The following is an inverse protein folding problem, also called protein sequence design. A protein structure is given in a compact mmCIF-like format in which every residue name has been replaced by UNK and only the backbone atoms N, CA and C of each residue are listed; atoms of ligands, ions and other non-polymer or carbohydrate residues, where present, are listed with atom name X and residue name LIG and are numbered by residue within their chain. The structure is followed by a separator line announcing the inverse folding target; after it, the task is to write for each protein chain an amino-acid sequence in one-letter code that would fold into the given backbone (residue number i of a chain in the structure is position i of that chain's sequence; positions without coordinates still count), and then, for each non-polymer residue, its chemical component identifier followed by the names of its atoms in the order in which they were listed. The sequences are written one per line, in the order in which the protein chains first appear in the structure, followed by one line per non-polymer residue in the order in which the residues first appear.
data_IF_352578412480
#
_entry.id   IF_352578412480
#
_cell.length_a   1.000
_cell.length_b   1.000
_cell.length_c   1.000
_cell.angle_alpha   90.00
_cell.angle_beta   90.00
_cell.angle_gamma   90.00
#
_symmetry.space_group_name_H-M   'P 1'
#
loop_
_entity.id
_entity.type
_entity.pdbx_description
1 polymer ?
#
# COMPACT_ATOMS: atom_id res chain seq x y z
N UNK A 1 -1.71 -6.21 12.47
CA UNK A 1 -1.43 -6.67 11.15
C UNK A 1 -0.76 -5.76 10.52
N UNK A 2 0.50 -5.38 10.47
CA UNK A 2 0.88 -4.11 9.13
C UNK A 2 0.49 -4.74 7.83
N UNK A 3 -0.06 -3.78 7.16
CA UNK A 3 -0.75 -3.85 5.78
C UNK A 3 0.33 -3.57 4.53
N UNK A 4 0.53 -4.91 3.54
CA UNK A 4 1.38 -5.47 2.67
C UNK A 4 0.74 -4.71 1.30
N UNK A 5 1.76 -4.84 1.02
CA UNK A 5 1.74 -4.41 -0.63
C UNK A 5 3.06 -5.32 -1.78
N UNK A 6 2.19 -6.39 -2.56
CA UNK A 6 3.15 -7.13 -2.77
C UNK A 6 3.55 -6.95 -4.39
N UNK A 7 4.62 -6.56 -4.74
CA UNK A 7 5.55 -5.89 -5.79
C UNK A 7 5.49 -7.45 -7.08
N UNK A 8 5.07 -7.08 -7.82
CA UNK A 8 4.41 -7.99 -8.87
C UNK A 8 5.08 -7.35 -10.20
N UNK A 9 5.79 -8.28 -11.14
CA UNK A 9 5.94 -7.96 -12.37
C UNK A 9 7.03 -9.11 -13.42
N UNK A 10 6.97 -9.11 -14.57
CA UNK A 10 7.10 -9.70 -15.46
C UNK A 10 8.77 -9.76 -15.15
N UNK A 11 10.04 -10.93 -15.58
CA UNK A 11 11.62 -11.09 -15.87
C UNK A 11 11.77 -9.99 -16.24
N UNK A 12 13.06 -9.31 -15.63
CA UNK A 12 13.67 -8.41 -16.45
C UNK A 12 13.16 -6.43 -16.19
N UNK A 13 11.88 -6.75 -15.64
CA UNK A 13 11.59 -5.19 -15.63
C UNK A 13 11.65 -4.12 -14.42
N UNK A 14 13.55 -4.91 -13.96
CA UNK A 14 13.67 -4.36 -12.82
C UNK A 14 13.37 -4.14 -11.50
N UNK A 15 12.35 -5.49 -11.13
CA UNK A 15 11.11 -5.51 -10.20
C UNK A 15 11.90 -6.08 -8.34
N UNK A 16 13.39 -6.90 -8.70
CA UNK A 16 14.72 -7.32 -7.96
C UNK A 16 14.97 -5.80 -7.51
N UNK A 17 15.65 -4.92 -8.31
CA UNK A 17 16.45 -3.64 -8.19
C UNK A 17 15.54 -2.86 -7.48
N UNK A 18 14.38 -2.87 -7.58
CA UNK A 18 13.25 -2.05 -7.09
C UNK A 18 13.17 -1.59 -5.68
N UNK A 19 12.91 -3.70 -5.37
CA UNK A 19 12.30 -4.28 -3.98
C UNK A 19 14.05 -4.25 -2.86
N UNK A 20 15.27 -4.61 -3.72
CA UNK A 20 16.06 -4.14 -2.90
C UNK A 20 17.11 -3.01 -2.70
N UNK A 21 16.83 -2.12 -3.25
CA UNK A 21 16.69 -0.46 -3.17
C UNK A 21 15.67 0.00 -1.78
N UNK A 22 14.55 -0.73 -1.91
CA UNK A 22 13.34 -0.50 -1.27
C UNK A 22 13.61 -0.79 0.20
N UNK A 23 14.21 -2.26 0.15
CA UNK A 23 14.84 -3.07 1.72
C UNK A 23 16.11 -2.15 2.08
N UNK A 24 16.87 -1.63 1.52
CA UNK A 24 18.31 -0.86 1.92
C UNK A 24 17.73 0.28 2.61
N UNK A 25 16.57 1.46 1.89
CA UNK A 25 16.05 2.48 2.38
C UNK A 25 15.32 2.08 3.47
N UNK A 26 14.83 1.09 4.05
CA UNK A 26 13.99 0.19 5.07
C UNK A 26 14.70 0.57 6.18
N UNK A 27 14.64 0.53 7.18
CA UNK A 27 15.21 -0.24 8.69
C UNK A 27 15.45 -1.71 8.96
N UNK A 28 16.20 -1.84 9.63
CA UNK A 28 16.81 -3.23 10.30
C UNK A 28 15.56 -3.61 10.99
N UNK A 29 14.83 -4.50 10.45
CA UNK A 29 13.93 -4.94 11.19
C UNK A 29 13.64 -5.72 12.64
N UNK A 30 14.99 -5.43 13.10
CA UNK A 30 15.42 -5.69 14.82
C UNK A 30 14.94 -4.68 15.37
N UNK A 31 15.30 -3.03 14.63
CA UNK A 31 14.70 -2.26 15.20
C UNK A 31 13.37 -2.30 15.92
N UNK A 32 12.04 -3.01 15.41
CA UNK A 32 11.02 -2.73 15.06
C UNK A 32 10.27 -4.07 16.31
N UNK A 33 9.52 -3.52 17.53
CA UNK A 33 8.76 -4.39 18.37
C UNK A 33 7.44 -4.68 17.61
N UNK A 34 7.67 -6.22 17.48
CA UNK A 34 6.43 -7.15 16.89
C UNK A 34 6.55 -7.38 15.65
N UNK A 35 7.68 -7.08 14.36
CA UNK A 35 7.58 -7.65 12.93
C UNK A 35 8.47 -8.94 12.65
N UNK A 36 7.83 -9.75 12.51
CA UNK A 36 8.74 -10.90 11.91
C UNK A 36 8.73 -10.85 10.75
N UNK A 37 10.23 -11.12 10.24
CA UNK A 37 11.08 -10.91 9.25
C UNK A 37 10.64 -11.93 8.87
N UNK A 38 10.00 -11.99 7.79
CA UNK A 38 9.97 -12.86 6.47
C UNK A 38 10.82 -13.39 5.66
N UNK A 39 10.76 -13.91 4.50
CA UNK A 39 12.28 -13.96 3.45
C UNK A 39 10.96 -13.47 2.21
N UNK A 40 11.78 -12.05 1.87
CA UNK A 40 11.56 -11.11 0.84
C UNK A 40 10.04 -10.52 1.12
N UNK A 41 10.44 -9.66 2.16
CA UNK A 41 9.53 -8.75 2.98
C UNK A 41 10.47 -7.84 3.65
N UNK A 42 10.23 -6.47 2.95
CA UNK A 42 10.96 -5.23 3.38
C UNK A 42 9.95 -4.21 3.80
N UNK A 43 10.30 -4.14 4.89
CA UNK A 43 10.07 -2.69 5.95
C UNK A 43 9.93 -1.42 5.49
N UNK A 44 9.79 -0.48 5.39
CA UNK A 44 9.82 1.00 4.96
C UNK A 44 9.16 2.29 5.46
N UNK A 45 10.17 3.41 5.94
CA UNK A 45 9.49 4.10 7.16
C UNK A 45 8.61 5.11 5.68
N UNK A 46 7.51 5.40 6.38
CA UNK A 46 6.73 6.68 5.54
C UNK A 46 7.59 7.59 5.88
N UNK A 47 7.88 8.48 4.78
CA UNK A 47 8.71 10.00 4.54
C UNK A 47 7.11 10.95 4.76
N UNK A 48 7.77 11.78 6.10
CA UNK A 48 6.71 12.38 7.45
C UNK A 48 7.39 13.55 7.62
N UNK A 49 7.53 14.95 6.98
CA UNK A 49 7.95 16.06 7.52
C UNK A 49 7.47 16.75 8.66
N UNK A 50 6.19 16.09 8.98
CA UNK A 50 5.13 16.59 10.53
C UNK A 50 5.87 16.10 11.52
N UNK A 51 6.35 14.89 11.69
CA UNK A 51 7.61 14.15 12.53
C UNK A 51 8.45 15.17 12.92
N UNK A 52 9.18 15.54 11.91
CA UNK A 52 10.25 16.67 12.26
C UNK A 52 10.05 17.82 13.02
N UNK A 53 8.79 18.72 12.66
CA UNK A 53 8.13 19.22 13.02
C UNK A 53 7.51 19.54 14.69
N UNK A 54 7.06 18.48 14.96
CA UNK A 54 6.40 17.77 16.16
C UNK A 54 7.43 17.69 17.10
N UNK A 55 8.97 16.88 16.67
CA UNK A 55 10.05 16.08 17.14
C UNK A 55 10.97 17.84 17.63
N UNK A 56 10.42 18.88 17.25
CA UNK A 56 11.76 20.10 17.65
C UNK A 56 10.44 20.81 18.34
N UNK A 57 9.54 20.61 18.76
CA UNK A 57 8.33 21.11 19.68
C UNK A 57 8.76 20.39 20.71
N UNK A 58 8.93 19.49 20.83
CA UNK A 58 8.40 18.33 22.11
C UNK A 58 9.81 17.74 22.84
N UNK A 59 10.99 17.66 21.86
CA UNK A 59 12.58 17.28 22.08
C UNK A 59 12.16 16.03 22.65
N UNK A 60 11.79 15.04 21.76
CA UNK A 60 11.42 13.65 22.28
C UNK A 60 13.40 12.63 22.55
N UNK A 61 12.90 11.92 23.24
CA UNK A 61 13.82 11.03 23.39
C UNK A 61 14.22 9.95 22.30
N UNK A 62 13.08 9.78 21.34
CA UNK A 62 12.80 9.49 20.06
C UNK A 62 11.49 9.58 19.26
N UNK A 63 11.89 9.44 18.20
CA UNK A 63 11.24 9.79 17.01
C UNK A 63 10.82 8.62 15.99
N UNK A 64 9.84 8.02 16.12
CA UNK A 64 9.14 6.94 14.95
C UNK A 64 8.31 7.30 14.60
N UNK A 65 8.62 6.83 12.75
CA UNK A 65 7.55 6.60 11.76
C UNK A 65 6.54 5.97 11.41
N UNK A 66 5.59 5.91 10.78
CA UNK A 66 4.58 5.07 10.33
C UNK A 66 5.85 4.08 8.93
N UNK A 67 5.05 2.70 8.67
CA UNK A 67 5.51 2.08 8.20
C UNK A 67 4.81 1.91 7.18
N UNK A 68 5.19 0.85 5.96
CA UNK A 68 4.29 0.16 4.79
C UNK A 68 5.28 -1.10 4.62
N UNK A 69 5.07 -2.70 4.74
CA UNK A 69 5.34 -3.31 4.16
C UNK A 69 5.13 -3.57 2.80
N UNK A 70 6.68 -4.40 1.90
CA UNK A 70 6.61 -4.73 0.62
C UNK A 70 7.14 -5.97 0.45
N UNK A 71 6.35 -6.64 -0.05
CA UNK A 71 6.33 -8.16 -0.57
C UNK A 71 6.91 -8.62 -1.97
N UNK A 72 8.22 -9.37 -2.22
CA UNK A 72 8.67 -9.33 -3.27
C UNK A 72 7.94 -10.86 -3.51
N UNK A 73 7.16 -10.57 -4.86
CA UNK A 73 6.42 -11.77 -5.43
C UNK A 73 7.21 -12.09 -6.31
N UNK A 74 7.91 -13.18 -5.88
CA UNK A 74 8.75 -14.35 -7.58
C UNK A 74 7.84 -13.85 -8.58
N UNK A 75 8.81 -13.57 -9.90
CA UNK A 75 8.07 -13.33 -11.40
C UNK A 75 7.31 -14.04 -11.72
N UNK A 76 6.25 -13.35 -11.75
CA UNK A 76 5.06 -14.45 -13.00
C UNK A 76 5.43 -14.25 -14.37
N UNK A 77 4.90 -15.57 -15.01
CA UNK A 77 5.54 -15.88 -16.43
C UNK A 77 4.04 -16.15 -16.89
N UNK A 78 4.01 -16.19 -18.29
CA UNK A 78 2.77 -16.15 -18.48
C UNK A 78 2.88 -18.01 -18.66
N UNK A 79 1.39 -18.36 -18.06
CA UNK A 79 1.11 -19.42 -17.70
C UNK A 79 1.26 -20.19 -16.68
N UNK A 80 1.58 -18.68 -15.25
CA UNK A 80 1.21 -19.35 -14.11
C UNK A 80 0.28 -19.80 -13.57
N UNK A 81 -1.18 -19.53 -13.78
CA UNK A 81 -2.30 -19.99 -13.45
C UNK A 81 -2.62 -21.15 -13.75
N UNK A 82 -1.93 -22.03 -15.07
CA UNK A 82 -2.10 -23.18 -15.58
C UNK A 82 -1.14 -24.11 -15.00
N UNK A 83 0.19 -23.91 -14.07
CA UNK A 83 1.46 -24.63 -13.92
C UNK A 83 1.60 -24.79 -12.64
N UNK A 84 2.07 -25.95 -12.74
CA UNK A 84 1.92 -27.04 -11.54
C UNK A 84 3.59 -26.45 -10.64
N UNK A 85 3.28 -26.09 -9.41
CA UNK A 85 4.34 -25.45 -8.79
C UNK A 85 4.57 -24.02 -8.19
N UNK A 86 5.68 -23.52 -8.46
CA UNK A 86 5.91 -21.97 -8.68
C UNK A 86 4.46 -21.34 -8.67
N UNK A 87 4.12 -21.27 -9.82
CA UNK A 87 3.00 -20.65 -9.75
C UNK A 87 1.67 -20.43 -8.99
N UNK A 88 1.34 -21.88 -7.97
CA UNK A 88 0.44 -21.58 -7.38
C UNK A 88 0.88 -20.97 -6.22
N UNK A 89 2.63 -21.01 -5.84
CA UNK A 89 3.33 -20.27 -4.21
C UNK A 89 3.02 -19.20 -4.84
N UNK A 90 3.08 -18.06 -6.05
CA UNK A 90 3.04 -16.99 -6.48
C UNK A 90 1.74 -16.36 -6.29
N UNK A 91 1.08 -16.84 -6.68
CA UNK A 91 -0.63 -17.15 -6.54
C UNK A 91 -0.76 -16.81 -4.88
N UNK A 92 -0.69 -17.65 -4.17
CA UNK A 92 -0.61 -17.86 -2.70
C UNK A 92 -0.22 -16.38 -2.18
N UNK A 93 0.90 -16.26 -2.45
CA UNK A 93 1.55 -15.47 -1.56
C UNK A 93 0.93 -13.39 -2.26
N UNK A 94 0.29 -13.65 -3.55
CA UNK A 94 -0.24 -12.06 -3.87
C UNK A 94 -1.87 -12.49 -2.72
N UNK A 95 -1.95 -13.46 -3.14
CA UNK A 95 -3.44 -12.88 -1.90
C UNK A 95 -3.13 -12.74 -0.14
N UNK A 96 -1.76 -13.14 -0.15
CA UNK A 96 -1.62 -12.86 1.15
C UNK A 96 -1.74 -10.98 1.98
N UNK A 97 -1.44 -10.45 0.41
CA UNK A 97 -1.16 -9.01 0.30
C UNK A 97 -2.62 -8.03 0.31
N UNK A 98 -2.21 -7.29 0.72
CA UNK A 98 -3.71 -5.98 1.08
C UNK A 98 -3.83 -5.08 -0.48
N UNK A 99 -2.75 -5.21 -1.19
CA UNK A 99 -2.64 -3.88 -2.45
C UNK A 99 -1.38 -4.95 -3.22
N UNK A 100 -1.66 -4.47 -4.89
CA UNK A 100 -0.84 -4.93 -5.73
C UNK A 100 0.03 -3.63 -6.40
N UNK A 101 1.38 -3.67 -6.10
CA UNK A 101 2.38 -2.75 -7.37
C UNK A 101 2.92 -3.59 -8.62
N UNK A 102 2.37 -3.22 -9.58
CA UNK A 102 2.34 -4.13 -10.74
C UNK A 102 3.76 -2.62 -11.18
N UNK A 103 5.13 -3.59 -11.65
CA UNK A 103 6.47 -2.96 -11.76
C UNK A 103 6.38 -3.34 -13.35
N UNK A 104 6.40 -2.34 -14.60
CA UNK A 104 7.33 -2.67 -16.05
C UNK A 104 8.16 -1.41 -16.39
N UNK A 105 8.48 -2.10 -17.14
CA UNK A 105 9.41 -1.45 -17.96
C UNK A 105 9.08 -0.30 -19.12
N UNK A 106 9.78 0.75 -18.69
CA UNK A 106 9.81 1.85 -19.72
C UNK A 106 10.74 2.49 -20.12
N UNK A 107 11.33 1.52 -20.25
CA UNK A 107 13.24 2.13 -21.23
C UNK A 107 13.42 0.49 -22.38
N UNK A 108 14.49 1.07 -23.05
CA UNK A 108 15.34 -0.10 -23.60
C UNK A 108 16.52 -0.17 -23.52
N UNK A 109 17.07 -0.97 -23.53
CA UNK A 109 18.53 -1.82 -23.04
C UNK A 109 18.82 -2.59 -23.87
N UNK A 110 19.99 -2.96 -24.66
CA UNK A 110 20.23 -3.89 -25.62
C UNK A 110 20.95 -4.98 -24.79
N UNK A 111 21.01 -4.67 -23.59
CA UNK A 111 21.94 -5.71 -22.48
C UNK A 111 20.81 -6.42 -21.67
N UNK A 112 19.97 -5.96 -21.31
CA UNK A 112 18.87 -6.70 -20.88
C UNK A 112 17.62 -7.51 -21.78
N UNK A 113 17.48 -8.40 -21.69
CA UNK A 113 16.52 -9.08 -22.67
C UNK A 113 15.17 -9.13 -21.76
N UNK A 114 14.51 -8.53 -22.89
CA UNK A 114 12.74 -8.75 -22.61
C UNK A 114 12.24 -10.18 -22.61
N UNK A 115 11.87 -10.37 -21.96
CA UNK A 115 10.41 -12.52 -21.97
C UNK A 115 9.87 -11.95 -23.38
N UNK A 116 9.12 -10.88 -23.77
CA UNK A 116 8.51 -10.78 -24.93
C UNK A 116 9.28 -10.28 -26.18
N UNK A 117 10.99 -10.22 -26.19
CA UNK A 117 11.37 -9.70 -27.56
C UNK A 117 11.38 -8.09 -27.55
N UNK A 118 10.74 -7.44 -27.11
CA UNK A 118 9.90 -5.95 -26.93
C UNK A 118 9.89 -5.30 -25.73
N UNK A 119 9.76 -4.26 -25.28
CA UNK A 119 9.34 -3.86 -24.19
C UNK A 119 7.97 -2.84 -24.66
N UNK A 120 7.24 -3.34 -24.01
CA UNK A 120 5.56 -2.95 -24.07
C UNK A 120 4.79 -3.13 -23.02
N UNK A 121 4.87 -1.84 -21.69
CA UNK A 121 4.48 -2.22 -20.84
C UNK A 121 2.95 -2.44 -20.35
N UNK A 122 2.19 -1.66 -21.43
CA UNK A 122 1.22 -2.46 -21.57
C UNK A 122 0.48 -3.47 -21.68
N UNK A 123 1.22 -4.40 -22.61
CA UNK A 123 1.04 -5.67 -22.93
C UNK A 123 2.02 -6.43 -21.98
N UNK A 124 2.44 -5.98 -21.11
CA UNK A 124 3.41 -6.90 -19.37
C UNK A 124 1.90 -6.71 -18.62
N UNK A 125 1.29 -5.78 -18.70
CA UNK A 125 0.82 -5.56 -17.60
C UNK A 125 -0.81 -6.25 -18.25
N UNK A 126 -1.15 -6.25 -19.02
CA UNK A 126 -2.11 -7.38 -19.89
C UNK A 126 -1.89 -8.77 -19.61
N UNK A 127 -0.70 -8.74 -19.67
CA UNK A 127 -0.41 -10.40 -19.42
C UNK A 127 -0.57 -10.97 -17.74
N UNK A 128 0.11 -9.66 -17.15
CA UNK A 128 -0.13 -9.94 -15.50
C UNK A 128 -1.76 -10.07 -15.07
N UNK A 129 -2.51 -9.05 -15.53
CA UNK A 129 -3.15 -9.11 -15.64
C UNK A 129 -4.67 -9.96 -15.81
N UNK A 130 -3.96 -11.01 -17.20
CA UNK A 130 -5.11 -12.29 -17.53
C UNK A 130 -5.01 -13.15 -16.32
N UNK A 131 -3.47 -13.54 -15.87
CA UNK A 131 -2.63 -14.36 -15.37
C UNK A 131 -3.68 -14.44 -13.90
N UNK A 132 -4.06 -13.05 -13.31
CA UNK A 132 -4.30 -12.97 -11.94
C UNK A 132 -6.13 -13.10 -12.33
N UNK A 133 -6.85 -12.58 -13.42
CA UNK A 133 -8.37 -13.13 -13.59
C UNK A 133 -8.53 -14.46 -13.81
N UNK A 134 -7.42 -15.30 -14.69
CA UNK A 134 -8.12 -16.72 -14.58
C UNK A 134 -8.03 -17.34 -13.04
N UNK A 135 -6.79 -16.90 -12.13
CA UNK A 135 -6.54 -17.36 -11.05
C UNK A 135 -7.90 -17.14 -10.22
N UNK A 136 -8.30 -16.24 -10.10
CA UNK A 136 -9.71 -15.59 -9.88
C UNK A 136 -11.20 -16.26 -10.05
N UNK A 137 -11.21 -16.34 -11.41
CA UNK A 137 -11.93 -17.35 -12.10
C UNK A 137 -11.91 -18.48 -11.43
N UNK A 138 -10.98 -19.75 -11.21
CA UNK A 138 -10.75 -20.72 -10.73
C UNK A 138 -11.58 -20.16 -9.38
N UNK A 139 -11.15 -19.50 -8.51
CA UNK A 139 -11.76 -19.86 -6.95
C UNK A 139 -13.21 -19.25 -6.91
N UNK A 140 -14.02 -18.15 -8.23
CA UNK A 140 -15.25 -17.99 -8.23
C UNK A 140 -16.16 -19.25 -8.97
N UNK A 141 -15.65 -20.09 -9.42
CA UNK A 141 -16.02 -21.37 -10.26
C UNK A 141 -16.13 -22.03 -8.74
N UNK A 142 -15.28 -22.03 -7.94
CA UNK A 142 -15.17 -23.21 -6.81
C UNK A 142 -16.48 -22.87 -5.69
N UNK A 143 -16.40 -21.17 -5.51
CA UNK A 143 -17.33 -21.05 -4.55
C UNK A 143 -18.96 -21.04 -5.03
N UNK A 144 -19.07 -20.62 -6.33
CA UNK A 144 -20.15 -20.74 -7.05
C UNK A 144 -20.73 -22.63 -7.10
N UNK A 145 -20.04 -23.15 -7.32
CA UNK A 145 -20.64 -24.57 -7.12
C UNK A 145 -20.80 -25.08 -5.56
N UNK A 146 -20.56 -23.86 -4.58
CA UNK A 146 -20.78 -24.45 -2.97
C UNK A 146 -21.77 -23.80 -3.01
N UNK A 147 -22.11 -22.93 -3.34
CA UNK A 147 -23.12 -21.70 -2.68
C UNK A 147 -24.61 -21.80 -3.54
N UNK A 148 -24.42 -22.51 -4.75
CA UNK A 148 -25.88 -23.22 -5.54
C UNK A 148 -26.67 -23.78 -4.81
N UNK A 149 -26.06 -24.77 -4.28
CA UNK A 149 -26.74 -25.74 -3.59
C UNK A 149 -27.86 -25.25 -2.53
N UNK A 150 -27.29 -24.95 -1.93
CA UNK A 150 -27.71 -24.16 -0.34
C UNK A 150 -28.68 -22.87 -0.71
N UNK A 151 -28.46 -22.32 -1.84
CA UNK A 151 -29.19 -21.54 -2.73
C UNK A 151 -30.74 -21.55 -2.99
N UNK A 152 -30.73 -22.75 -3.58
CA UNK A 152 -31.65 -23.61 -4.08
C UNK A 152 -32.43 -24.20 -2.88
N UNK A 153 -31.90 -24.66 -1.90
CA UNK A 153 -32.36 -25.31 -0.90
C UNK A 153 -33.37 -23.98 -0.19
N UNK A 154 -33.43 -22.62 -0.59
CA UNK A 154 -34.08 -21.45 -0.02
C UNK A 154 -32.96 -20.22 0.82
N UNK A 155 -31.47 -20.76 1.23
CA UNK A 155 -30.52 -20.19 1.99
C UNK A 155 -30.87 -18.75 1.24
N UNK A 156 -30.50 -18.07 1.69
CA UNK A 156 -31.34 -16.38 1.40
C UNK A 156 -29.70 -15.86 1.16
N UNK A 157 -28.86 -15.67 2.45
CA UNK A 157 -27.44 -15.41 2.30
C UNK A 157 -26.48 -15.96 0.81
N UNK A 158 -26.50 -17.99 1.09
CA UNK A 158 -26.12 -18.25 -0.32
C UNK A 158 -26.64 -17.35 -1.33
N UNK A 159 -27.77 -17.28 -1.74
CA UNK A 159 -28.69 -16.90 -2.88
C UNK A 159 -28.02 -15.42 -3.55
N UNK A 160 -27.93 -14.23 -2.33
CA UNK A 160 -27.23 -12.87 -2.39
C UNK A 160 -25.52 -13.33 -2.55
N UNK A 161 -25.10 -14.19 -1.88
CA UNK A 161 -23.57 -14.87 -2.52
C UNK A 161 -23.12 -15.30 -3.95
N UNK A 162 -24.47 -16.22 -4.33
CA UNK A 162 -24.37 -17.01 -5.96
C UNK A 162 -24.93 -15.54 -6.77
N UNK A 163 -25.74 -14.63 -6.54
CA UNK A 163 -25.78 -13.50 -7.21
C UNK A 163 -24.01 -12.10 -7.43
N UNK A 164 -24.06 -12.21 -6.13
CA UNK A 164 -22.58 -10.95 -6.23
C UNK A 164 -21.43 -12.39 -7.42
N UNK A 165 -21.02 -13.70 -7.07
CA UNK A 165 -20.52 -14.31 -7.98
C UNK A 165 -20.43 -14.41 -8.96
N UNK A 166 -21.89 -14.67 -9.91
CA UNK A 166 -21.79 -14.33 -11.15
C UNK A 166 -21.80 -12.91 -11.55
N UNK A 167 -21.94 -11.86 -10.65
CA UNK A 167 -21.04 -10.39 -11.09
C UNK A 167 -19.22 -10.55 -11.42
N UNK A 168 -19.00 -11.54 -10.55
CA UNK A 168 -17.54 -11.18 -10.57
C UNK A 168 -17.07 -12.34 -12.14
N UNK A 169 -18.03 -13.65 -11.98
CA UNK A 169 -17.38 -14.34 -13.04
C UNK A 169 -17.55 -13.75 -14.49
N UNK A 170 -18.95 -12.74 -14.40
CA UNK A 170 -18.92 -11.78 -15.92
C UNK A 170 -17.85 -11.09 -16.09
N UNK A 171 -17.15 -10.54 -15.30
CA UNK A 171 -15.96 -9.19 -14.80
C UNK A 171 -15.08 -10.36 -15.21
N UNK A 172 -14.54 -10.99 -14.67
CA UNK A 172 -13.07 -11.97 -14.88
C UNK A 172 -13.45 -12.30 -16.63
N UNK A 173 -14.57 -12.77 -17.13
CA UNK A 173 -14.50 -13.50 -18.34
C UNK A 173 -14.40 -12.48 -19.32
N UNK A 174 -14.49 -11.04 -19.33
CA UNK A 174 -14.04 -10.15 -19.88
C UNK A 174 -13.01 -9.60 -19.96
N UNK A 175 -12.04 -10.24 -19.64
CA UNK A 175 -10.92 -10.06 -18.52
C UNK A 175 -10.23 -8.55 -17.66
N UNK A 176 -11.73 -8.14 -17.05
CA UNK A 176 -11.77 -6.83 -16.27
C UNK A 176 -11.60 -7.72 -14.90
N UNK A 177 -11.09 -6.63 -13.68
CA UNK A 177 -10.67 -6.70 -12.45
C UNK A 177 -12.22 -6.91 -11.70
N UNK A 178 -12.00 -7.51 -10.78
CA UNK A 178 -13.51 -8.03 -9.82
C UNK A 178 -13.31 -6.30 -8.96
N UNK A 179 -12.35 -5.07 -8.65
CA UNK A 179 -12.24 -4.02 -8.49
C UNK A 179 -13.18 -2.78 -8.79
N UNK A 180 -13.31 -3.42 -10.27
CA UNK A 180 -13.65 -2.30 -11.42
C UNK A 180 -15.59 -2.69 -10.82
N UNK A 181 -16.17 -3.64 -10.54
CA UNK A 181 -17.39 -3.33 -10.36
C UNK A 181 -17.62 -2.46 -9.09
N UNK A 182 -19.31 -1.95 -9.71
CA UNK A 182 -19.85 -1.54 -8.87
C UNK A 182 -20.50 -2.06 -7.96
N UNK A 183 -20.04 -2.76 -6.77
CA UNK A 183 -20.36 -3.29 -5.77
C UNK A 183 -20.80 -2.83 -3.93
N UNK A 184 -21.64 -2.95 -3.24
CA UNK A 184 -22.10 -2.40 -2.40
C UNK A 184 -21.51 -2.74 -1.42
N UNK A 185 -21.23 -2.35 -0.49
CA UNK A 185 -20.58 -2.46 0.87
C UNK A 185 -20.73 -4.09 1.58
N UNK A 186 -22.48 -4.37 1.58
CA UNK A 186 -22.87 -5.77 1.82
C UNK A 186 -22.41 -6.57 0.90
N UNK A 187 -22.49 -6.33 -0.73
CA UNK A 187 -21.60 -7.07 -1.55
C UNK A 187 -19.90 -7.44 -1.28
N UNK A 188 -19.25 -6.24 -0.90
CA UNK A 188 -17.62 -6.56 -1.13
C UNK A 188 -17.93 -7.84 0.54
N UNK A 189 -18.38 -7.51 1.75
CA UNK A 189 -18.37 -8.14 2.49
C UNK A 189 -18.60 -9.63 2.04
N UNK A 190 -19.48 -9.91 1.19
CA UNK A 190 -19.91 -11.59 1.08
C UNK A 190 -18.83 -11.89 0.67
N UNK A 191 -17.99 -11.55 -0.53
CA UNK A 191 -16.43 -11.77 -1.30
C UNK A 191 -15.43 -11.89 -0.09
N UNK A 192 -15.15 -10.63 0.69
CA UNK A 192 -14.10 -10.62 1.31
C UNK A 192 -13.43 -11.89 1.63
N UNK A 193 -14.28 -12.99 2.34
CA UNK A 193 -13.09 -14.32 2.78
C UNK A 193 -12.61 -14.76 1.96
N UNK A 194 -12.77 -14.38 0.54
CA UNK A 194 -12.29 -15.60 -0.47
C UNK A 194 -10.92 -14.74 -1.37
N UNK A 195 -10.61 -13.34 -0.46
CA UNK A 195 -9.52 -13.02 -0.93
C UNK A 195 -8.89 -12.98 -2.57
N UNK A 196 -9.96 -12.74 -3.45
CA UNK A 196 -10.06 -12.32 -4.21
C UNK A 196 -9.07 -11.48 -4.90
N UNK A 197 -7.91 -11.85 -5.48
CA UNK A 197 -6.63 -10.98 -6.28
C UNK A 197 -6.95 -9.60 -6.92
N UNK A 198 -7.92 -9.84 -8.02
CA UNK A 198 -8.45 -8.92 -8.78
C UNK A 198 -9.40 -7.79 -7.85
N UNK A 199 -9.57 -8.15 -6.68
CA UNK A 199 -10.50 -7.35 -5.91
C UNK A 199 -9.56 -6.55 -5.18
N UNK A 200 -8.66 -6.67 -5.48
CA UNK A 200 -7.18 -5.79 -4.18
C UNK A 200 -7.02 -4.12 -5.06
N UNK A 201 -6.96 -2.94 -4.42
CA UNK A 201 -6.49 -2.04 -4.98
C UNK A 201 -5.37 -2.23 -6.12
N UNK A 202 -5.14 -1.81 -6.71
CA UNK A 202 -3.65 -1.94 -7.47
C UNK A 202 -2.97 -0.45 -8.10
N UNK A 203 -1.75 -0.26 -7.99
CA UNK A 203 -0.98 0.95 -8.90
C UNK A 203 -0.12 0.44 -9.80
N UNK A 204 0.63 0.73 -10.25
CA UNK A 204 1.88 0.85 -11.48
C UNK A 204 2.94 1.56 -10.97
N UNK A 205 4.30 0.72 -11.05
CA UNK A 205 5.89 1.61 -10.80
C UNK A 205 5.89 1.37 -12.17
N UNK A 206 6.47 2.43 -13.39
CA UNK A 206 7.21 2.31 -14.32
C UNK A 206 8.36 2.53 -14.45
N UNK A 207 9.05 1.74 -14.33
CA UNK A 207 10.57 1.81 -14.79
C UNK A 207 11.32 2.55 -15.79
N UNK A 208 11.76 3.14 -15.62
CA UNK A 208 11.89 4.23 -16.61
C UNK A 208 13.63 4.26 -16.15
N UNK A 209 14.55 4.87 -17.62
CA UNK A 209 16.08 5.14 -17.32
C UNK A 209 16.33 6.51 -16.78
N UNK A 210 17.02 6.74 -16.35
CA UNK A 210 17.61 8.11 -16.09
C UNK A 210 17.12 9.43 -16.48
N UNK A 211 17.14 9.42 -18.10
CA UNK A 211 16.56 10.24 -18.53
C UNK A 211 15.23 10.28 -19.14
N UNK A 212 14.95 9.27 -18.56
CA UNK A 212 12.99 8.74 -19.35
C UNK A 212 12.07 9.12 -18.14
N UNK A 213 11.65 10.02 -17.29
CA UNK A 213 10.89 10.61 -16.68
C UNK A 213 10.60 11.64 -17.80
N UNK A 214 11.00 12.26 -18.61
CA UNK A 214 10.28 13.56 -19.39
C UNK A 214 10.40 12.78 -21.11
N UNK A 215 9.48 12.82 -21.82
CA UNK A 215 9.80 12.85 -23.09
C UNK A 215 9.95 11.37 -23.78
N UNK A 216 8.77 10.58 -23.03
CA UNK A 216 9.07 8.76 -22.80
C UNK A 216 8.15 8.40 -23.54
N UNK A 217 8.20 7.85 -24.51
CA UNK A 217 6.64 7.37 -25.36
C UNK A 217 5.76 6.19 -24.60
N UNK A 218 6.85 5.10 -24.18
CA UNK A 218 6.49 3.92 -22.98
C UNK A 218 5.55 4.93 -22.11
N UNK A 219 6.10 5.39 -21.10
CA UNK A 219 5.39 6.27 -20.00
C UNK A 219 4.20 7.15 -20.37
N UNK A 220 4.35 7.64 -21.61
CA UNK A 220 2.99 8.34 -21.77
C UNK A 220 2.18 7.69 -21.89
N UNK A 221 2.23 6.59 -22.74
CA UNK A 221 1.45 5.52 -23.25
C UNK A 221 0.64 5.20 -22.08
N UNK A 222 1.61 4.30 -21.14
CA UNK A 222 1.50 3.97 -19.29
C UNK A 222 0.34 4.16 -18.94
N UNK A 223 0.49 5.85 -18.71
CA UNK A 223 0.21 6.99 -18.06
C UNK A 223 -1.27 7.33 -18.14
N UNK A 224 -1.59 7.18 -19.68
CA UNK A 224 -3.25 7.18 -20.36
C UNK A 224 -3.68 6.19 -20.58
N UNK A 225 -3.47 4.90 -20.39
CA UNK A 225 -3.88 3.67 -20.28
C UNK A 225 -4.45 3.81 -18.60
N UNK A 226 -3.74 3.48 -17.75
CA UNK A 226 -3.72 3.61 -16.39
C UNK A 226 -4.88 4.28 -16.12
N UNK A 227 -4.71 5.93 -16.55
CA UNK A 227 -6.09 6.81 -16.32
C UNK A 227 -7.34 6.27 -16.53
N UNK A 228 -7.48 5.23 -17.71
CA UNK A 228 -8.74 4.49 -17.90
C UNK A 228 -9.14 3.14 -17.08
N UNK A 229 -8.11 2.83 -16.72
CA UNK A 229 -8.22 1.95 -15.44
C UNK A 229 -8.40 2.09 -13.48
N UNK A 230 -8.14 3.73 -13.61
CA UNK A 230 -8.30 4.46 -12.28
C UNK A 230 -7.21 4.02 -11.11
N UNK A 231 -5.95 3.60 -12.33
CA UNK A 231 -4.48 3.24 -10.67
C UNK A 231 -3.35 4.00 -11.68
N UNK A 232 -2.96 4.83 -9.95
CA UNK A 232 -1.95 6.16 -10.06
C UNK A 232 -1.12 5.03 -10.54
N UNK A 233 -0.22 5.48 -11.06
CA UNK A 233 1.26 5.44 -12.11
C UNK A 233 2.46 6.34 -10.99
N UNK A 234 3.51 5.71 -10.95
CA UNK A 234 4.66 6.57 -10.02
C UNK A 234 5.97 5.96 -11.00
N UNK A 235 6.69 6.93 -11.62
CA UNK A 235 7.46 6.76 -12.73
C UNK A 235 9.31 6.63 -11.20
N UNK A 236 9.84 6.19 -11.03
CA UNK A 236 11.19 5.45 -10.96
C UNK A 236 11.97 5.35 -11.96
N UNK A 237 13.44 5.39 -11.67
CA UNK A 237 14.25 4.99 -12.55
C UNK A 237 15.06 4.18 -11.05
N UNK A 238 14.96 2.60 -11.14
CA UNK A 238 14.95 1.67 -9.86
C UNK A 238 16.85 1.64 -10.04
N UNK A 239 17.68 1.71 -10.92
CA UNK A 239 18.98 1.54 -10.61
C UNK A 239 19.56 3.35 -10.22
N UNK A 240 19.19 3.88 -10.09
CA UNK A 240 19.28 5.96 -9.44
C UNK A 240 18.67 5.60 -7.85
N UNK A 241 17.55 4.67 -7.68
CA UNK A 241 17.00 4.54 -6.27
C UNK A 241 17.97 3.46 -5.27
N UNK A 242 18.36 2.76 -6.43
CA UNK A 242 19.76 1.44 -5.38
C UNK A 242 20.76 2.49 -5.24
N UNK A 243 21.24 3.55 -6.25
CA UNK A 243 22.76 3.82 -6.19
C UNK A 243 22.25 5.04 -5.56
N UNK A 244 21.39 5.84 -4.77
CA UNK A 244 20.87 6.70 -3.24
C UNK A 244 20.78 5.94 -2.63
N UNK A 245 20.08 4.72 -2.16
CA UNK A 245 20.10 3.70 -1.35
C UNK A 245 21.47 3.76 -0.32
N UNK A 246 22.67 3.23 -1.39
CA UNK A 246 23.56 3.17 -0.44
C UNK A 246 24.82 4.61 -0.23
N UNK A 247 24.40 5.98 -0.80
CA UNK A 247 25.07 6.79 -0.84
C UNK A 247 25.20 7.61 0.88
N UNK A 248 26.20 7.82 1.02
CA UNK A 248 25.69 9.14 2.33
C UNK A 248 24.67 9.93 2.45
N UNK A 249 24.12 10.87 3.82
CA UNK A 249 23.19 11.52 3.39
C UNK A 249 23.03 12.66 3.18
N UNK A 250 24.47 12.95 3.18
CA UNK A 250 25.22 14.63 2.62
C UNK A 250 25.53 14.47 0.68
N UNK A 251 25.55 13.32 0.67
CA UNK A 251 25.65 13.23 -1.01
C UNK A 251 24.68 13.38 -1.72
N UNK A 252 23.64 12.42 -1.20
CA UNK A 252 22.11 12.18 -1.35
C UNK A 252 21.47 13.43 -2.04
N UNK A 253 21.45 14.66 -1.26
CA UNK A 253 20.57 16.10 -1.21
C UNK A 253 21.76 16.57 -2.53
N UNK A 254 23.02 16.55 -2.81
CA UNK A 254 23.57 17.20 -4.03
C UNK A 254 23.00 16.30 -5.03
N UNK A 255 23.24 14.84 -4.96
CA UNK A 255 22.51 14.55 -5.97
C UNK A 255 21.36 14.14 -6.78
N UNK A 256 20.68 14.25 -6.04
CA UNK A 256 19.39 14.65 -5.95
C UNK A 256 18.83 16.04 -6.75
N UNK A 257 19.54 16.99 -6.52
CA UNK A 257 19.70 18.71 -6.85
C UNK A 257 19.75 18.52 -8.25
N UNK A 258 21.29 17.47 -8.64
CA UNK A 258 22.05 17.39 -10.12
C UNK A 258 20.61 16.58 -10.85
N UNK A 259 20.69 15.66 -10.59
CA UNK A 259 19.13 15.09 -11.53
C UNK A 259 17.85 15.66 -11.56
N UNK A 260 17.86 17.20 -10.62
CA UNK A 260 16.35 17.64 -10.70
C UNK A 260 15.83 17.08 -10.29
N UNK A 261 15.82 16.52 -9.57
CA UNK A 261 14.65 15.74 -8.45
C UNK A 261 14.60 16.32 -6.88
N UNK A 262 13.79 16.45 -6.41
CA UNK A 262 13.35 17.21 -5.08
C UNK A 262 13.43 15.76 -3.78
N UNK A 263 13.28 15.01 -4.46
CA UNK A 263 13.29 14.29 -3.07
C UNK A 263 13.38 12.35 -4.29
N UNK A 264 13.99 11.24 -3.34
CA UNK A 264 14.12 10.07 -4.16
C UNK A 264 12.54 9.87 -4.06
N UNK A 265 12.26 8.89 -5.26
CA UNK A 265 11.21 8.17 -5.85
C UNK A 265 10.53 7.10 -5.70
N UNK A 266 11.22 6.30 -4.33
CA UNK A 266 10.98 5.47 -3.62
C UNK A 266 10.16 6.16 -2.51
N UNK A 267 10.47 7.77 -2.20
CA UNK A 267 8.97 8.28 -1.17
C UNK A 267 7.93 7.84 -1.77
N UNK A 268 7.63 8.38 -3.21
CA UNK A 268 6.85 8.80 -3.79
C UNK A 268 5.81 7.24 -3.66
N UNK A 269 6.45 6.33 -4.29
CA UNK A 269 5.83 4.94 -4.09
C UNK A 269 5.65 4.89 -2.69
N UNK A 270 6.21 4.91 -1.30
CA UNK A 270 5.84 4.70 -0.28
C UNK A 270 4.84 5.38 0.08
N UNK A 271 4.61 6.51 -0.37
CA UNK A 271 3.63 7.46 -0.30
C UNK A 271 2.25 6.95 -0.70
N UNK A 272 2.66 6.93 -2.38
CA UNK A 272 1.34 6.20 -3.52
C UNK A 272 0.60 4.97 -2.95
N UNK A 273 1.57 4.11 -2.47
CA UNK A 273 1.31 2.47 -1.79
C UNK A 273 0.55 3.06 -0.22
N UNK A 274 0.69 3.75 0.59
CA UNK A 274 0.41 4.25 1.65
C UNK A 274 -1.20 4.47 1.36
N UNK A 275 -1.16 5.33 0.62
CA UNK A 275 -2.37 6.10 0.25
C UNK A 275 -3.54 5.07 -0.71
N UNK A 276 -3.17 3.96 -1.51
CA UNK A 276 -3.47 3.15 -1.57
C UNK A 276 -4.26 2.04 -1.38
N UNK A 277 -3.67 1.99 0.24
CA UNK A 277 -4.15 0.99 1.26
C UNK A 277 -5.39 1.87 2.15
N UNK A 278 -5.39 2.92 1.50
CA UNK A 278 -6.54 3.56 2.25
C UNK A 278 -6.30 3.90 3.73
N UNK A 279 -4.84 4.16 4.03
CA UNK A 279 -3.77 4.54 5.34
C UNK A 279 -4.33 5.86 5.47
N UNK A 280 -4.20 6.45 6.35
CA UNK A 280 -4.13 8.08 7.45
C UNK A 280 -2.99 7.52 8.65
N UNK A 281 -2.52 9.20 8.99
CA UNK A 281 -1.93 8.97 9.88
C UNK A 281 -2.50 9.95 11.27
N UNK A 282 -2.34 9.30 12.76
CA UNK A 282 -2.26 10.21 13.17
C UNK A 282 -0.85 10.42 14.17
N UNK A 283 -0.90 10.96 15.38
CA UNK A 283 0.40 11.16 16.37
C UNK A 283 0.04 11.37 17.75
N UNK A 284 1.10 10.82 17.98
CA UNK A 284 1.62 11.02 19.73
C UNK A 284 2.45 11.48 19.81
N UNK A 285 2.49 12.31 20.84
CA UNK A 285 3.58 13.96 20.90
C UNK A 285 4.37 13.76 22.28
N UNK A 286 4.85 13.08 22.82
CA UNK A 286 5.67 13.36 24.43
C UNK A 286 7.00 13.45 24.29
N UNK A 287 7.63 13.87 25.62
CA UNK A 287 8.82 14.07 25.95
C UNK A 287 9.68 12.71 25.61
N UNK A 288 9.28 11.57 26.21
CA UNK A 288 9.68 9.95 25.41
C UNK A 288 9.69 10.05 24.33
N UNK A 289 8.58 9.84 23.63
CA UNK A 289 8.26 9.77 22.21
C UNK A 289 7.57 10.48 21.18
N UNK A 290 7.99 10.70 20.29
CA UNK A 290 6.97 11.22 19.00
C UNK A 290 7.00 10.47 18.14
N UNK A 291 5.49 9.73 17.88
CA UNK A 291 5.39 8.86 16.76
C UNK A 291 4.17 8.70 15.99
N UNK A 292 3.82 8.73 15.17
CA UNK A 292 3.02 8.03 13.76
C UNK A 292 2.67 6.94 13.61
N UNK A 293 0.85 6.83 13.88
CA UNK A 293 0.22 5.66 14.33
C UNK A 293 -0.37 5.52 12.91
N UNK A 294 -0.54 4.44 11.85
CA UNK A 294 -1.00 3.72 10.92
C UNK A 294 -2.56 3.55 11.42
N UNK A 295 -3.94 4.39 10.49
CA UNK A 295 -4.99 3.86 11.13
C UNK A 295 -5.64 4.26 9.59
N UNK A 296 -7.15 3.13 9.35
CA UNK A 296 -7.67 2.97 7.77
C UNK A 296 -8.16 4.94 7.93
N UNK A 297 -8.56 5.06 7.37
CA UNK A 297 -9.15 6.18 6.67
C UNK A 297 -10.91 5.69 7.15
N UNK A 298 -11.55 6.36 8.32
CA UNK A 298 -12.90 6.51 8.59
C UNK A 298 -12.96 5.83 9.84
N UNK A 299 -11.20 5.05 10.40
CA UNK A 299 -11.56 4.52 11.48
C UNK A 299 -11.93 5.52 12.98
N UNK A 300 -12.67 5.37 13.93
CA UNK A 300 -13.08 5.82 15.46
C UNK A 300 -11.91 6.11 16.46
N UNK A 301 -11.77 6.79 17.27
CA UNK A 301 -11.14 7.11 18.32
C UNK A 301 -10.67 5.84 19.09
N UNK A 302 -11.88 5.19 19.19
CA UNK A 302 -11.43 4.02 20.19
C UNK A 302 -10.52 2.83 19.08
N UNK A 303 -10.67 2.67 17.72
CA UNK A 303 -10.35 1.74 17.06
C UNK A 303 -8.36 2.35 17.01
N UNK A 304 -8.84 4.15 16.88
CA UNK A 304 -7.17 4.96 16.58
C UNK A 304 -6.38 4.20 18.11
N UNK A 305 -7.05 4.55 19.19
CA UNK A 305 -6.63 3.85 20.45
C UNK A 305 -5.92 1.89 20.67
N UNK A 306 -6.75 1.74 20.05
CA UNK A 306 -6.22 -0.13 19.34
C UNK A 306 -5.35 -0.48 19.06
N UNK A 307 -4.99 0.68 18.13
CA UNK A 307 -3.65 0.25 17.13
C UNK A 307 -2.25 0.76 18.03
N UNK A 308 -2.52 1.47 18.95
CA UNK A 308 -1.42 1.41 20.11
C UNK A 308 -1.39 0.24 21.12
N UNK A 309 -2.71 -0.51 21.64
CA UNK A 309 -2.75 -1.24 22.59
C UNK A 309 -4.38 -1.74 22.67
N UNK A 310 -4.75 -2.86 22.64
CA UNK A 310 -5.97 -3.53 22.59
C UNK A 310 -6.44 -2.66 23.83
N UNK A 311 -6.18 -2.51 25.21
CA UNK A 311 -6.14 -2.39 26.45
C UNK A 311 -6.98 -0.98 26.02
N UNK A 312 -6.46 -0.24 25.31
CA UNK A 312 -7.02 1.22 25.38
C UNK A 312 -8.23 1.76 24.40
N UNK A 313 -8.51 0.55 23.52
CA UNK A 313 -9.69 0.59 22.71
C UNK A 313 -10.81 0.00 23.99
N UNK A 314 -10.68 -1.21 24.34
CA UNK A 314 -11.47 -1.53 25.70
C UNK A 314 -11.78 -0.80 26.44
N UNK A 315 -10.48 -0.39 26.83
CA UNK A 315 -11.10 1.33 27.96
C UNK A 315 -11.27 2.49 27.93
N UNK A 316 -11.06 2.67 26.18
CA UNK A 316 -11.91 4.26 25.74
C UNK A 316 -12.72 4.75 26.31
N UNK A 317 -12.02 5.74 26.91
CA UNK A 317 -12.63 7.07 27.91
C UNK A 317 -13.59 8.25 26.65
N UNK A 318 -12.16 9.07 26.26
CA UNK A 318 -12.16 10.01 24.98
C UNK A 318 -10.73 10.37 24.81
N UNK A 319 -10.81 11.16 23.56
CA UNK A 319 -9.67 11.46 23.03
C UNK A 319 -9.25 12.90 23.41
N UNK A 320 -8.21 13.56 23.67
CA UNK A 320 -7.86 14.94 23.55
C UNK A 320 -7.03 14.61 22.29
N UNK A 321 -7.49 15.92 21.29
CA UNK A 321 -7.36 16.15 19.87
C UNK A 321 -6.62 17.19 19.63
N UNK A 322 -5.78 17.37 18.80
CA UNK A 322 -5.14 18.92 18.31
C UNK A 322 -4.99 18.77 17.25
N UNK A 323 -5.21 19.67 16.06
CA UNK A 323 -4.76 19.42 14.46
C UNK A 323 -3.60 19.89 14.75
N UNK A 324 -2.66 18.85 13.57
CA UNK A 324 -1.15 19.48 13.36
C UNK A 324 -0.92 20.61 13.25
N UNK A 325 -1.72 21.36 12.43
CA UNK A 325 -0.91 22.86 12.15
C UNK A 325 -1.22 23.82 13.64
N UNK A 326 -2.48 23.28 13.91
CA UNK A 326 -3.05 24.08 15.49
C UNK A 326 -1.38 23.59 16.42
N UNK A 327 -1.20 22.63 17.03
CA UNK A 327 -0.19 21.96 17.29
C UNK A 327 1.31 22.64 17.11
N UNK A 328 1.60 22.77 15.46
CA UNK A 328 2.97 23.56 15.65
C UNK A 328 2.58 25.18 15.79
N UNK A 329 1.82 25.67 15.18
CA UNK A 329 1.65 27.41 15.27
C UNK A 329 1.50 27.90 16.45
N UNK A 330 0.87 26.59 17.59
CA UNK A 330 1.06 27.25 19.34
C UNK A 330 1.95 26.51 19.98
N UNK A 331 2.94 25.85 19.41
CA UNK A 331 4.01 25.23 20.27
C UNK A 331 3.80 24.54 21.07
N UNK A 332 2.56 23.31 20.89
CA UNK A 332 2.31 22.38 21.26
C UNK A 332 1.53 22.19 22.27
N UNK A 333 0.79 21.27 23.27
CA UNK A 333 -0.35 20.85 23.63
C UNK A 333 -0.73 21.91 24.49
N UNK A 334 0.17 22.79 25.36
CA UNK A 334 0.05 23.66 26.47
C UNK A 334 -0.60 25.27 25.50
N UNK A 335 -0.20 25.68 24.38
CA UNK A 335 -0.72 26.74 23.81
C UNK A 335 -1.69 26.20 23.23
N UNK A 336 -2.05 25.15 22.24
CA UNK A 336 -3.04 25.20 21.90
C UNK A 336 -4.17 24.92 23.18
N UNK A 337 -4.41 24.21 24.03
CA UNK A 337 -5.03 24.57 25.04
C UNK A 337 -5.36 25.37 25.91
N UNK A 338 -4.81 26.79 25.69
CA UNK A 338 -4.82 28.10 26.42
C UNK A 338 -5.84 28.87 25.39
N UNK A 339 -5.54 28.87 23.80
CA UNK A 339 -5.77 29.18 22.79
C UNK A 339 -7.14 28.24 22.45
N UNK A 340 -7.53 27.22 22.81
CA UNK A 340 -9.23 26.69 23.07
C UNK A 340 -9.20 25.55 21.86
N UNK A 341 -7.85 25.38 21.32
CA UNK A 341 -7.84 24.67 20.09
C UNK A 341 -7.65 22.74 20.40
N UNK A 342 -7.50 22.51 22.19
CA UNK A 342 -7.55 21.08 22.15
C UNK A 342 -9.16 20.93 22.68
N UNK A 343 -9.60 19.97 21.37
CA UNK A 343 -11.18 19.18 21.45
C UNK A 343 -10.84 18.08 22.14
N UNK A 344 -12.44 17.44 23.29
CA UNK A 344 -12.26 16.55 23.97
C UNK A 344 -13.10 15.77 22.80
N UNK A 345 -12.83 14.73 22.53
CA UNK A 345 -13.92 14.28 21.71
C UNK A 345 -13.80 12.45 22.14
N UNK A 346 -14.88 12.24 21.76
CA UNK A 346 -15.74 11.07 22.20
C UNK A 346 -15.43 9.55 21.48
N UNK A 347 -16.27 8.63 21.30
CA UNK A 347 -16.44 6.98 20.91
C UNK A 347 -16.75 7.12 19.01
N UNK A 348 -17.44 8.07 18.71
CA UNK A 348 -17.83 8.18 17.75
C UNK A 348 -16.72 9.23 16.47
N UNK A 349 -15.79 9.97 17.59
CA UNK A 349 -15.00 10.43 16.30
C UNK A 349 -14.25 9.81 15.69
N UNK A 350 -14.37 10.42 14.48
CA UNK A 350 -13.62 9.83 13.25
C UNK A 350 -11.97 10.57 12.76
N UNK A 351 -11.17 10.00 13.21
CA UNK A 351 -9.68 10.40 13.37
C UNK A 351 -9.32 11.12 11.78
N UNK A 352 -9.08 12.51 11.65
CA UNK A 352 -8.22 12.70 10.43
C UNK A 352 -6.78 12.95 10.52
N UNK A 353 -6.58 13.05 9.13
CA UNK A 353 -4.94 12.51 9.00
C UNK A 353 -4.47 14.03 9.73
N UNK A 354 -3.17 13.84 10.15
CA UNK A 354 -2.97 14.76 11.48
C UNK A 354 -3.39 15.35 12.45
N UNK A 355 -3.93 14.82 12.73
CA UNK A 355 -4.44 14.32 14.49
C UNK A 355 -3.28 14.15 15.62
N UNK A 356 -3.16 14.88 16.25
CA UNK A 356 -2.08 14.96 17.15
C UNK A 356 -3.20 14.35 18.77
N UNK A 357 -2.86 13.25 19.14
CA UNK A 357 -3.93 12.74 19.94
C UNK A 357 -3.23 12.18 21.51
N UNK A 358 -4.10 12.07 22.37
CA UNK A 358 -3.82 11.89 23.63
C UNK A 358 -5.40 11.36 24.13
N UNK A 359 -4.75 9.81 24.31
CA UNK A 359 -6.22 9.01 24.48
C UNK A 359 -5.97 8.46 26.64
N UNK A 360 -7.25 8.95 26.68
CA UNK A 360 -7.96 9.05 28.57
C UNK A 360 -8.30 7.28 28.07
N UNK A 361 -7.89 6.21 28.95
CA UNK A 361 -8.80 5.10 29.04
C UNK A 361 -8.69 4.91 30.76
N UNK A 362 -9.38 3.57 30.72
CA UNK A 362 -9.47 2.45 31.93
C UNK A 362 -9.45 1.27 31.92
N UNK A 363 -8.50 0.54 32.61
CA UNK A 363 -8.19 -0.63 32.29
C UNK A 363 -8.72 -1.14 33.28
#
# INVERSE_FOLDING_TARGET
MALQCGIVGLPNVGKSTLFNALTKAGIAAENYPFCTIEPNTGIVELPDPRLTQLAAIVTPERVMPATVEFVDIAGLVAGASKGEGLGNQFLANIRETDAIVNVVRCFDDENVVHVSGRVDPIADLETIATELALADMAGVEKQLAKAVKPARAGDKEAARLVSVLEKCQAQLDEAKPIRALDLSDEEKLLIKPFFFITAKPGMIVANVAEDGFEKNPHLQKLQAYAEGLGMPVVAICASVESEIADMPDEDKAVFLADMGMEEPGLNRLIRAAFGLLGLQTYFTAGPKEVRAWTVRIGATAPQAAGVIHTDFERGFIRAEVIGFRDYVDLKGEHGAKEAGKMRLEGKEYIVKDGDVMHFRFNV
#
